data_IF_817638522510
#
_entry.id   IF_817638522510
#
_cell.length_a   1.000
_cell.length_b   1.000
_cell.length_c   1.000
_cell.angle_alpha   90.00
_cell.angle_beta   90.00
_cell.angle_gamma   90.00
#
_symmetry.space_group_name_H-M   'P 1'
#
loop_
_entity.id
_entity.type
_entity.pdbx_description
1 polymer ?
#
# COMPACT_ATOMS: atom_id res chain seq x y z
N UNK A 1 -14.92 -2.48 15.77
CA UNK A 1 -14.41 -3.44 15.49
C UNK A 1 -13.24 -2.86 14.42
N UNK A 2 -12.25 -3.10 13.92
CA UNK A 2 -11.28 -2.46 12.63
C UNK A 2 -11.99 -3.44 11.63
N UNK A 3 -12.53 -3.12 10.62
CA UNK A 3 -12.69 -3.48 9.24
C UNK A 3 -11.76 -3.72 7.84
N UNK A 4 -10.95 -4.66 8.04
CA UNK A 4 -9.42 -5.06 7.65
C UNK A 4 -9.82 -4.86 6.31
N UNK A 5 -11.09 -5.68 5.63
CA UNK A 5 -10.63 -6.35 4.09
C UNK A 5 -11.13 -3.79 3.60
N UNK A 6 -12.35 -3.26 4.23
CA UNK A 6 -12.16 -1.90 3.83
C UNK A 6 -10.76 -1.12 4.30
N UNK A 7 -9.96 -1.47 4.98
CA UNK A 7 -8.77 -1.17 5.70
C UNK A 7 -7.62 -1.52 4.82
N UNK A 8 -7.34 -2.51 4.11
CA UNK A 8 -6.91 -2.90 2.94
C UNK A 8 -7.20 -2.49 1.71
N UNK A 9 -8.58 -2.12 1.48
CA UNK A 9 -9.24 -1.35 0.02
C UNK A 9 -8.27 0.34 -0.21
N UNK A 10 -8.51 0.50 1.62
CA UNK A 10 -8.21 2.16 1.74
C UNK A 10 -6.16 2.48 1.64
N UNK A 11 -5.44 1.15 1.83
CA UNK A 11 -4.12 1.08 1.90
C UNK A 11 -3.60 1.15 0.48
N UNK A 12 -4.39 0.47 -0.75
CA UNK A 12 -4.17 0.29 -2.00
C UNK A 12 -4.68 1.50 -2.23
N UNK A 13 -5.60 2.39 -2.05
CA UNK A 13 -5.62 3.09 -2.67
C UNK A 13 -4.52 5.19 -2.46
N UNK A 14 -4.21 4.90 -1.31
CA UNK A 14 -3.36 5.43 -0.72
C UNK A 14 -1.67 5.36 -1.90
N UNK A 15 -1.64 3.84 -2.02
CA UNK A 15 -0.66 3.44 -3.11
C UNK A 15 -0.76 4.14 -4.68
N UNK A 16 -1.89 4.05 -4.76
CA UNK A 16 -2.07 4.80 -6.18
C UNK A 16 -1.90 6.07 -5.93
N UNK A 17 -2.76 6.66 -4.58
CA UNK A 17 -2.04 8.77 -4.92
C UNK A 17 -1.24 8.75 -4.80
N UNK A 18 -0.23 7.91 -4.16
CA UNK A 18 1.41 8.23 -4.08
C UNK A 18 2.00 7.92 -5.34
N UNK A 19 1.23 7.21 -6.38
CA UNK A 19 1.78 6.82 -7.36
C UNK A 19 1.67 8.15 -8.74
N UNK A 20 0.21 8.35 -8.52
CA UNK A 20 -0.40 9.60 -8.88
C UNK A 20 0.26 11.02 -8.90
N UNK A 21 0.76 10.87 -8.03
CA UNK A 21 1.61 12.04 -7.46
C UNK A 21 3.23 12.42 -8.15
N UNK A 22 3.29 10.77 -7.99
CA UNK A 22 4.91 10.61 -8.89
C UNK A 22 4.39 10.80 -10.55
N UNK A 23 3.34 10.44 -10.80
CA UNK A 23 3.16 10.41 -12.25
C UNK A 23 3.23 12.08 -12.74
N UNK A 24 2.73 13.08 -12.19
CA UNK A 24 2.44 14.31 -11.98
C UNK A 24 4.04 15.21 -11.96
N UNK A 25 5.26 14.23 -11.38
CA UNK A 25 6.38 14.96 -11.67
C UNK A 25 6.98 13.94 -12.49
N UNK A 26 7.00 12.93 -13.08
CA UNK A 26 7.63 12.71 -13.93
C UNK A 26 7.93 13.57 -15.15
N UNK A 27 9.02 13.88 -15.32
CA UNK A 27 9.90 14.42 -17.10
C UNK A 27 9.96 13.48 -17.85
N UNK A 28 9.80 12.28 -18.06
CA UNK A 28 10.29 11.65 -19.00
C UNK A 28 9.47 10.54 -19.48
N UNK A 29 9.44 10.16 -20.92
CA UNK A 29 8.34 8.92 -21.00
C UNK A 29 8.60 7.50 -20.51
N UNK A 30 9.48 7.15 -19.87
CA UNK A 30 10.07 6.19 -19.61
C UNK A 30 9.63 6.03 -18.40
N UNK A 31 9.63 6.91 -17.37
CA UNK A 31 9.07 7.14 -15.53
C UNK A 31 7.80 7.12 -15.79
N UNK A 32 6.63 7.94 -16.84
CA UNK A 32 5.65 8.12 -17.19
C UNK A 32 5.24 6.30 -17.70
N UNK A 33 5.72 5.76 -18.20
CA UNK A 33 5.08 4.21 -18.47
C UNK A 33 5.21 3.87 -17.11
N UNK A 34 6.55 3.52 -16.84
CA UNK A 34 6.64 2.68 -15.40
C UNK A 34 5.90 3.20 -14.19
N UNK A 35 5.14 4.22 -14.04
CA UNK A 35 4.32 4.46 -13.25
C UNK A 35 2.90 4.51 -13.38
N UNK A 36 2.35 4.47 -14.74
CA UNK A 36 1.28 4.43 -15.49
C UNK A 36 0.94 1.88 -15.76
N UNK A 37 2.38 1.22 -15.39
CA UNK A 37 2.23 0.44 -15.22
C UNK A 37 2.18 -0.29 -14.21
N UNK A 38 2.67 0.31 -12.92
CA UNK A 38 2.37 0.39 -11.20
C UNK A 38 1.05 0.50 -10.85
N UNK A 39 0.46 1.45 -11.36
CA UNK A 39 -0.95 1.80 -10.87
C UNK A 39 -1.59 0.44 -11.46
N UNK A 40 -1.30 0.36 -12.56
CA UNK A 40 -2.54 -1.08 -13.11
C UNK A 40 -2.23 -1.87 -12.57
N UNK A 41 -0.83 -1.88 -12.33
CA UNK A 41 -0.93 -3.40 -11.16
C UNK A 41 -1.39 -3.51 -9.96
N UNK A 42 -0.81 -2.22 -9.17
CA UNK A 42 -1.82 -2.19 -8.06
C UNK A 42 -3.15 -2.07 -7.81
N UNK A 43 -3.80 -1.61 -9.23
CA UNK A 43 -4.98 -1.74 -9.09
C UNK A 43 -5.78 -3.20 -9.46
N UNK A 44 -4.92 -4.16 -10.02
CA UNK A 44 -5.11 -5.22 -10.63
C UNK A 44 -5.34 -6.06 -9.41
N UNK A 45 -4.48 -5.96 -8.28
CA UNK A 45 -3.90 -6.67 -6.84
C UNK A 45 -5.48 -6.06 -6.00
N UNK A 46 -5.61 -4.73 -5.86
CA UNK A 46 -6.85 -4.33 -4.83
C UNK A 46 -8.42 -4.96 -5.39
N UNK A 47 -7.96 -5.13 -6.83
CA UNK A 47 -9.96 -5.64 -6.97
C UNK A 47 -10.21 -7.21 -7.08
N UNK A 48 -9.04 -7.82 -6.50
CA UNK A 48 -8.75 -9.40 -5.70
C UNK A 48 -7.68 -9.43 -4.57
N UNK A 49 -7.79 -9.02 -3.55
CA UNK A 49 -6.57 -9.09 -2.88
C UNK A 49 -6.32 -10.47 -2.44
N UNK A 50 -7.21 -11.28 -1.91
CA UNK A 50 -7.28 -12.40 -1.79
C UNK A 50 -6.81 -13.45 -2.39
N UNK A 51 -7.39 -13.56 -3.59
CA UNK A 51 -6.51 -14.27 -5.12
C UNK A 51 -4.96 -14.08 -5.09
N UNK A 52 -4.77 -12.20 -5.69
CA UNK A 52 -3.16 -11.90 -5.43
C UNK A 52 -2.71 -11.95 -4.21
N UNK A 53 -2.74 -12.66 -3.30
CA UNK A 53 -2.29 -12.60 -2.17
C UNK A 53 -1.68 -13.80 -2.15
N UNK A 54 -1.49 -14.58 -3.24
CA UNK A 54 -0.61 -15.73 -3.25
C UNK A 54 0.45 -15.10 -4.43
N UNK A 55 1.34 -15.79 -3.69
CA UNK A 55 2.52 -15.35 -4.74
C UNK A 55 2.75 -15.81 -6.36
N UNK A 56 2.60 -16.96 -6.01
CA UNK A 56 2.84 -17.80 -7.83
C UNK A 56 1.80 -17.12 -8.47
N UNK A 57 0.39 -17.23 -8.00
CA UNK A 57 -0.88 -16.37 -8.42
C UNK A 57 -0.27 -15.03 -9.03
N UNK A 58 0.45 -14.17 -7.99
CA UNK A 58 0.69 -12.98 -8.89
C UNK A 58 2.23 -12.91 -9.86
N UNK A 59 2.59 -13.95 -9.48
CA UNK A 59 4.05 -13.93 -10.64
C UNK A 59 3.30 -14.56 -12.05
N UNK A 60 3.23 -15.57 -11.97
CA UNK A 60 1.84 -15.97 -13.00
C UNK A 60 1.12 -14.76 -14.09
N UNK A 61 0.70 -13.91 -13.31
CA UNK A 61 -0.27 -13.15 -13.56
C UNK A 61 0.38 -12.01 -14.19
N UNK A 62 1.48 -11.43 -13.55
CA UNK A 62 2.87 -10.37 -14.84
C UNK A 62 2.80 -8.91 -13.57
N UNK A 63 2.04 -9.60 -12.10
CA UNK A 63 1.48 -8.34 -11.04
C UNK A 63 3.02 -8.21 -10.21
N UNK A 64 4.06 -8.50 -10.40
CA UNK A 64 5.45 -8.71 -10.31
C UNK A 64 6.68 -8.52 -10.78
N UNK A 65 6.55 -7.39 -11.26
CA UNK A 65 7.46 -6.80 -12.74
C UNK A 65 8.74 -5.58 -11.99
N UNK A 66 10.02 -6.63 -12.16
CA UNK A 66 11.17 -5.78 -11.56
C UNK A 66 11.03 -4.64 -11.58
N UNK A 67 10.78 -3.78 -12.90
CA UNK A 67 11.27 -2.70 -12.50
C UNK A 67 9.72 -1.56 -11.63
N UNK A 68 8.70 -2.34 -11.09
CA UNK A 68 7.76 -2.17 -10.52
C UNK A 68 7.92 -0.96 -8.92
N UNK A 69 9.56 -1.61 -8.01
CA UNK A 69 10.13 -1.07 -7.60
C UNK A 69 10.52 0.83 -7.81
N UNK A 70 10.73 0.61 -9.09
CA UNK A 70 11.26 2.50 -9.36
C UNK A 70 9.98 3.40 -9.92
N UNK A 71 8.86 2.90 -9.73
CA UNK A 71 7.33 3.83 -10.08
C UNK A 71 6.82 3.92 -8.54
N UNK A 72 7.55 3.79 -7.60
CA UNK A 72 7.59 3.69 -6.08
C UNK A 72 8.63 4.51 -5.51
N UNK A 73 9.78 4.87 -6.15
CA UNK A 73 10.83 5.97 -6.35
C UNK A 73 10.59 7.23 -6.42
N UNK A 74 10.91 8.05 -5.18
CA UNK A 74 10.86 9.56 -5.98
C UNK A 74 11.80 10.26 -6.71
N UNK A 75 11.43 10.57 -7.65
CA UNK A 75 12.26 11.23 -8.96
C UNK A 75 13.72 11.61 -7.69
N UNK A 76 15.06 11.33 -8.55
CA UNK A 76 16.46 12.09 -8.00
C UNK A 76 16.55 11.37 -6.87
N UNK A 77 15.87 10.34 -6.04
CA UNK A 77 16.33 9.89 -4.84
C UNK A 77 16.10 7.98 -5.05
N UNK A 78 16.89 7.40 -4.40
CA UNK A 78 16.87 5.86 -3.85
C UNK A 78 15.83 5.37 -3.04
N UNK A 79 15.05 6.40 -2.25
CA UNK A 79 13.85 6.37 -1.30
C UNK A 79 13.13 5.19 -1.80
N UNK A 80 13.47 3.53 -1.84
CA UNK A 80 11.96 2.63 -2.00
C UNK A 80 11.38 2.20 -1.04
N UNK A 81 11.25 3.00 0.48
CA UNK A 81 10.55 2.49 1.76
C UNK A 81 8.69 2.24 1.51
N UNK A 82 8.29 3.54 0.33
CA UNK A 82 6.70 2.68 -0.12
C UNK A 82 6.50 1.49 -1.02
N UNK A 83 7.72 1.33 -1.64
CA UNK A 83 7.70 -0.33 -2.37
C UNK A 83 7.73 -1.37 -1.31
N UNK A 84 8.82 -1.13 -0.45
CA UNK A 84 8.91 -2.10 0.66
C UNK A 84 7.30 -2.06 1.62
N UNK A 85 6.92 -0.80 2.01
CA UNK A 85 5.43 -1.21 2.74
C UNK A 85 4.57 -1.75 1.64
N UNK A 86 4.75 -1.88 0.15
CA UNK A 86 3.43 -2.68 -0.34
C UNK A 86 3.94 -3.61 -0.78
N UNK A 87 5.03 -4.08 -0.66
CA UNK A 87 5.56 -5.54 -1.07
C UNK A 87 5.71 -5.94 0.42
N UNK A 88 5.26 -5.42 1.43
CA UNK A 88 4.99 -6.16 3.16
C UNK A 88 3.83 -6.66 3.09
N UNK A 89 2.66 -5.60 2.71
CA UNK A 89 1.29 -5.54 3.05
C UNK A 89 0.97 -6.72 1.92
N UNK A 90 1.48 -6.93 0.55
CA UNK A 90 0.96 -8.29 -0.31
C UNK A 90 1.27 -9.35 0.14
N UNK A 91 2.41 -9.42 1.01
CA UNK A 91 3.18 -10.90 0.85
C UNK A 91 2.28 -11.10 2.16
N UNK A 92 1.40 -10.16 2.99
CA UNK A 92 1.05 -10.86 4.33
C UNK A 92 -0.44 -10.79 4.06
N UNK A 93 -0.97 -10.48 2.81
CA UNK A 93 -2.76 -10.06 2.69
C UNK A 93 -3.23 -11.69 3.37
N UNK A 94 -2.82 -12.88 2.43
CA UNK A 94 -2.98 -14.06 2.60
C UNK A 94 -3.00 -14.37 4.58
N UNK A 95 -2.41 -13.75 5.37
CA UNK A 95 -2.59 -14.50 6.60
C UNK A 95 -3.31 -13.22 7.63
N UNK A 96 -4.12 -12.44 6.50
CA UNK A 96 -5.58 -11.23 7.34
C UNK A 96 -6.27 -12.25 7.86
N UNK A 97 -6.28 -13.18 7.01
CA UNK A 97 -7.60 -14.33 7.01
C UNK A 97 -7.24 -16.09 7.80
N UNK A 98 -5.97 -15.99 8.05
CA UNK A 98 -5.50 -17.16 8.65
C UNK A 98 -5.93 -18.07 9.91
N UNK A 99 -6.38 -18.62 10.18
CA UNK A 99 -6.64 -19.43 11.29
C UNK A 99 -5.80 -19.69 12.63
N UNK A 100 -4.48 -19.37 12.34
CA UNK A 100 -3.71 -18.89 13.59
C UNK A 100 -3.81 -17.57 13.69
N UNK A 101 -3.84 -17.32 15.22
CA UNK A 101 -3.90 -15.57 15.74
C UNK A 101 -2.71 -14.85 15.30
N UNK A 102 -1.59 -15.35 15.64
CA UNK A 102 -0.26 -15.00 15.62
C UNK A 102 -0.06 -14.23 14.01
N UNK A 103 0.08 -14.96 13.29
CA UNK A 103 0.09 -14.75 11.64
C UNK A 103 -1.08 -13.42 11.67
N UNK A 104 -2.31 -13.80 11.65
CA UNK A 104 -3.45 -12.68 11.96
C UNK A 104 -3.03 -11.27 12.23
N UNK A 105 -2.28 -11.08 13.51
CA UNK A 105 -2.00 -9.98 14.53
C UNK A 105 -0.99 -9.32 13.26
N UNK A 106 0.11 -10.20 12.79
CA UNK A 106 1.17 -9.28 12.06
C UNK A 106 1.04 -9.14 11.18
N UNK A 107 0.28 -9.65 10.09
CA UNK A 107 -0.36 -9.43 8.45
C UNK A 107 -1.64 -7.87 8.68
N UNK A 108 -2.23 -8.06 10.03
CA UNK A 108 -2.60 -6.95 10.62
C UNK A 108 -2.08 -5.72 11.23
N UNK A 109 -0.77 -5.82 11.90
CA UNK A 109 -0.07 -4.91 12.38
C UNK A 109 0.95 -3.93 10.66
N UNK A 110 1.56 -5.08 10.30
CA UNK A 110 2.16 -5.02 8.91
C UNK A 110 0.99 -3.60 7.73
N UNK A 111 0.03 -4.31 7.66
CA UNK A 111 -0.99 -3.05 7.29
C UNK A 111 -1.66 -1.86 7.78
N UNK A 112 -1.59 -2.08 9.23
CA UNK A 112 -2.33 -0.33 9.54
C UNK A 112 -0.77 0.15 9.82
N UNK A 113 0.53 -0.44 9.93
CA UNK A 113 1.44 0.75 9.63
C UNK A 113 2.07 0.71 8.43
N UNK A 114 1.98 0.34 7.61
CA UNK A 114 2.19 0.54 5.94
C UNK A 114 0.79 1.67 5.75
N UNK A 115 0.02 1.47 6.20
CA UNK A 115 -1.25 2.38 6.17
C UNK A 115 -1.00 4.09 6.68
N UNK A 116 -0.48 4.04 7.77
CA UNK A 116 0.01 4.67 8.46
C UNK A 116 0.47 5.59 7.64
N UNK A 117 2.58 5.04 7.66
CA UNK A 117 3.16 5.69 6.99
C UNK A 117 3.18 6.36 5.32
N UNK A 118 1.95 5.39 4.43
CA UNK A 118 2.04 6.12 3.41
C UNK A 118 1.21 7.15 3.26
N UNK A 119 -0.28 7.73 4.08
CA UNK A 119 -0.73 8.44 4.40
C UNK A 119 0.18 9.39 4.74
N UNK A 120 1.05 9.15 5.92
CA UNK A 120 2.11 10.50 6.03
C UNK A 120 2.74 11.26 5.18
N UNK A 121 3.59 10.21 3.92
CA UNK A 121 4.14 10.87 2.70
C UNK A 121 2.96 11.46 1.76
N UNK A 122 1.68 10.78 1.97
CA UNK A 122 0.52 11.41 0.82
C UNK A 122 0.07 12.75 1.45
N UNK A 123 0.18 13.14 2.44
CA UNK A 123 -0.41 14.54 3.22
C UNK A 123 0.31 15.43 2.97
N UNK A 124 -0.02 16.88 2.77
CA UNK A 124 0.33 17.92 2.21
C UNK A 124 0.57 19.14 3.44
N UNK A 125 -0.33 18.35 4.80
CA UNK A 125 -0.35 19.62 5.63
C UNK A 125 0.79 19.67 6.44
N UNK A 126 1.39 20.93 6.25
CA UNK A 126 2.76 21.44 6.86
C UNK A 126 2.69 21.17 8.53
N UNK A 127 1.78 20.67 8.83
CA UNK A 127 2.29 20.51 10.35
C UNK A 127 2.07 19.10 10.78
N UNK A 128 2.02 18.17 9.59
CA UNK A 128 1.83 16.92 10.10
C UNK A 128 3.15 16.35 11.15
N UNK A 129 4.32 16.68 10.73
CA UNK A 129 5.23 16.18 11.77
C UNK A 129 5.22 16.36 12.86
N UNK A 130 4.64 17.36 13.11
CA UNK A 130 4.45 17.79 14.64
C UNK A 130 3.19 16.51 15.33
N UNK A 131 2.15 16.39 14.87
CA UNK A 131 0.91 15.63 15.02
C UNK A 131 0.95 13.79 14.94
N UNK A 132 1.73 13.75 13.77
CA UNK A 132 1.74 12.26 13.14
C UNK A 132 2.48 11.36 14.21
N UNK A 133 3.78 11.49 14.67
CA UNK A 133 4.36 10.91 15.75
C UNK A 133 2.83 10.58 16.74
N UNK A 134 2.33 11.26 17.24
CA UNK A 134 0.99 10.80 18.23
C UNK A 134 0.19 10.08 18.00
N UNK A 135 0.29 9.79 16.31
CA UNK A 135 -1.22 9.59 16.08
C UNK A 135 -1.01 7.59 16.05
N UNK A 136 -1.61 6.81 16.66
CA UNK A 136 -1.98 5.80 16.30
C UNK A 136 -1.81 5.55 14.97
N UNK A 137 -1.64 4.05 14.67
CA UNK A 137 -1.51 3.26 13.56
C UNK A 137 -3.49 2.77 13.04
N UNK A 138 -3.96 2.34 13.99
CA UNK A 138 -4.98 2.13 14.41
C UNK A 138 -6.30 3.79 14.02
N UNK A 139 -6.00 4.73 13.95
CA UNK A 139 -6.56 5.83 13.68
C UNK A 139 -6.70 6.18 11.79
N UNK A 140 -5.45 5.50 11.22
CA UNK A 140 -5.79 5.22 9.90
C UNK A 140 -6.56 4.71 9.24
N UNK A 141 -6.62 3.18 10.45
CA UNK A 141 -8.05 2.05 10.03
C UNK A 141 -9.55 2.52 9.75
N UNK A 142 -10.12 1.96 8.91
CA UNK A 142 -11.60 1.83 9.06
C UNK A 142 -12.52 1.08 9.63
N UNK A 143 -13.11 1.66 10.97
CA UNK A 143 -14.11 1.14 11.32
C UNK A 143 -15.43 0.60 10.61
N UNK A 144 -15.65 -0.87 11.16
CA UNK A 144 -16.95 -1.43 10.56
C UNK A 144 -18.37 -0.89 11.54
N UNK A 145 -18.83 -0.90 10.56
CA UNK A 145 -20.52 0.18 10.89
C UNK A 145 -21.39 -0.70 11.47
N UNK A 146 -21.16 -1.63 11.82
CA UNK A 146 -21.96 -2.46 12.89
C UNK A 146 -21.96 -2.08 14.32
N UNK A 147 -21.49 -1.28 14.99
CA UNK A 147 -21.40 -0.21 16.31
C UNK A 147 -21.35 1.39 15.89
N UNK A 148 -22.43 1.80 15.37
CA UNK A 148 -22.65 3.25 15.41
C UNK A 148 -23.95 3.33 16.09
#
# INVERSE_FOLDING_TARGET
>A
MIDYDATLQQFFAECIKFLEKQRSRANDQIALKRINDAISVVSRVAANPKMFGDYNVRVKAGLEPMDLVYAFMPAGTDDNRVYLMYSAVVDSMENLYNEYDWYRAEAQQTLLNSLKAIKYRNTTNILKDFYFPLLSAKKFAIKSEKQR
#
